data_IF_169967972661
#
_entry.id   IF_169967972661
#
_cell.length_a   1.000
_cell.length_b   1.000
_cell.length_c   1.000
_cell.angle_alpha   90.00
_cell.angle_beta   90.00
_cell.angle_gamma   90.00
#
_symmetry.space_group_name_H-M   'P 1'
#
loop_
_entity.id
_entity.type
_entity.pdbx_description
1 polymer ?
#
# COMPACT_ATOMS: atom_id res chain seq x y z
N UNK A 1 12.92 9.76 -3.80
CA UNK A 1 12.24 8.62 -3.66
C UNK A 1 12.01 9.31 -1.91
N UNK A 2 12.89 8.93 -1.03
CA UNK A 2 12.96 9.34 0.36
C UNK A 2 12.05 10.52 0.85
N UNK A 3 12.08 11.55 0.08
CA UNK A 3 11.59 12.71 0.31
C UNK A 3 10.47 13.00 -0.13
N UNK A 4 9.65 11.79 -1.30
CA UNK A 4 8.62 11.92 -1.44
C UNK A 4 7.59 11.03 -0.78
N UNK A 5 8.40 10.26 0.00
CA UNK A 5 7.68 9.11 1.44
C UNK A 5 8.19 9.70 2.48
N UNK A 6 8.29 10.74 2.85
CA UNK A 6 8.28 11.53 4.00
C UNK A 6 7.55 12.81 3.73
N UNK A 7 7.06 13.69 2.30
CA UNK A 7 6.14 14.52 2.08
C UNK A 7 5.03 13.58 1.72
N UNK A 8 4.70 12.26 1.64
CA UNK A 8 3.66 12.06 1.30
C UNK A 8 2.51 11.95 2.70
N UNK A 9 1.32 12.27 2.74
CA UNK A 9 0.24 11.77 3.74
C UNK A 9 -0.05 9.60 3.55
N UNK A 10 -0.32 9.05 2.54
CA UNK A 10 -0.09 7.90 2.61
C UNK A 10 0.72 7.43 1.46
N UNK A 11 1.14 6.22 1.55
CA UNK A 11 1.68 5.39 0.85
C UNK A 11 0.95 4.24 0.29
N UNK A 12 0.62 4.33 -1.45
CA UNK A 12 0.01 3.19 -1.91
C UNK A 12 0.83 2.01 -2.46
N UNK A 13 0.92 0.89 -1.93
CA UNK A 13 1.75 -0.13 -2.55
C UNK A 13 1.34 -1.31 -3.21
N UNK A 14 1.51 -0.96 -4.58
CA UNK A 14 1.06 -1.39 -5.75
C UNK A 14 1.25 -2.56 -5.85
N UNK A 15 1.54 -3.88 -5.20
CA UNK A 15 2.29 -5.30 -5.34
C UNK A 15 2.18 -5.77 -6.50
N UNK A 16 3.14 -6.36 -7.31
CA UNK A 16 3.50 -7.59 -7.96
C UNK A 16 4.48 -8.41 -8.10
N UNK A 17 4.91 -9.31 -8.97
CA UNK A 17 5.95 -10.18 -8.75
C UNK A 17 7.18 -9.56 -9.12
N UNK A 18 7.33 -8.29 -9.91
CA UNK A 18 7.96 -8.19 -10.60
C UNK A 18 8.65 -6.83 -9.34
N UNK A 19 7.74 -6.28 -8.38
CA UNK A 19 7.84 -5.41 -7.44
C UNK A 19 8.49 -5.91 -6.22
N UNK A 20 8.10 -7.53 -5.69
CA UNK A 20 8.55 -8.48 -4.88
C UNK A 20 10.40 -8.58 -5.46
N UNK A 21 10.16 -8.98 -6.38
CA UNK A 21 11.97 -8.73 -7.01
C UNK A 21 12.89 -7.70 -6.68
N UNK A 22 12.75 -6.38 -6.52
CA UNK A 22 13.19 -5.75 -6.81
C UNK A 22 13.73 -4.90 -5.50
N UNK A 23 15.35 -4.95 -4.91
CA UNK A 23 15.30 -4.70 -3.89
C UNK A 23 15.67 -3.23 -3.80
N UNK A 24 15.36 -2.46 -5.09
CA UNK A 24 14.88 -0.95 -4.22
C UNK A 24 13.47 -0.87 -3.82
N UNK A 25 12.44 -1.85 -4.45
CA UNK A 25 11.06 -1.32 -3.89
C UNK A 25 11.00 -2.21 -2.52
N UNK A 26 11.91 -3.01 -1.66
CA UNK A 26 11.74 -3.79 -0.90
C UNK A 26 12.17 -2.20 0.03
N UNK A 27 13.35 -1.52 -0.15
CA UNK A 27 13.70 -0.46 0.71
C UNK A 27 13.17 0.49 0.61
N UNK A 28 12.27 1.01 -0.33
CA UNK A 28 11.51 1.95 0.17
C UNK A 28 10.29 1.35 1.00
N UNK A 29 9.34 0.24 0.83
CA UNK A 29 8.64 -0.18 1.93
C UNK A 29 9.01 -0.58 3.12
N UNK A 30 10.24 -1.09 3.13
CA UNK A 30 10.60 -0.81 4.81
C UNK A 30 10.79 0.60 5.57
N UNK A 31 11.32 1.36 4.43
CA UNK A 31 11.66 2.67 4.60
C UNK A 31 10.26 3.55 4.83
N UNK A 32 8.94 3.22 3.96
CA UNK A 32 7.88 3.64 4.43
C UNK A 32 7.29 3.39 6.03
N UNK A 33 8.01 1.63 6.11
CA UNK A 33 7.16 1.30 7.59
C UNK A 33 7.91 1.88 8.42
N UNK A 34 8.94 2.30 8.50
CA UNK A 34 9.96 2.14 9.70
C UNK A 34 9.59 4.12 9.74
N UNK A 35 9.08 4.86 8.97
CA UNK A 35 8.48 6.21 9.10
C UNK A 35 7.10 6.15 10.14
N UNK A 36 6.37 4.89 9.93
CA UNK A 36 5.10 5.22 10.39
C UNK A 36 3.94 5.63 9.84
N UNK A 37 4.34 5.29 8.59
CA UNK A 37 3.62 6.46 7.46
C UNK A 37 2.20 5.38 6.89
N UNK A 38 1.08 5.06 7.12
CA UNK A 38 0.18 4.73 6.58
C UNK A 38 -0.35 3.85 5.17
N UNK A 39 0.21 2.61 5.47
CA UNK A 39 0.65 2.04 3.87
C UNK A 39 -0.95 1.73 3.22
N UNK A 40 -1.11 1.54 1.74
CA UNK A 40 -2.45 0.81 1.77
C UNK A 40 -1.72 -0.35 0.60
N UNK A 41 -1.62 -1.47 0.66
CA UNK A 41 -1.85 -2.51 -0.04
C UNK A 41 -2.56 -2.81 -1.04
N UNK A 42 -2.33 -2.61 -2.40
CA UNK A 42 -3.25 -2.97 -3.86
C UNK A 42 -2.76 -4.05 -4.28
N UNK A 43 -3.48 -5.36 -4.69
CA UNK A 43 -3.03 -6.09 -5.41
C UNK A 43 -3.64 -5.53 -6.84
N UNK A 44 -2.65 -5.61 -7.49
CA UNK A 44 -2.98 -5.49 -8.95
C UNK A 44 -3.15 -6.59 -10.10
N UNK A 45 -2.04 -7.82 -9.74
CA UNK A 45 -1.88 -8.81 -10.23
C UNK A 45 -2.71 -10.25 -9.47
N UNK A 46 -3.80 -11.13 -10.14
CA UNK A 46 -4.78 -12.33 -9.88
C UNK A 46 -3.89 -13.00 -9.26
N UNK A 47 -2.41 -13.54 -10.20
CA UNK A 47 -1.67 -14.54 -9.21
C UNK A 47 -0.69 -14.65 -8.57
N UNK A 48 -0.76 -13.39 -7.71
CA UNK A 48 0.26 -13.25 -7.25
C UNK A 48 -0.04 -12.96 -5.95
N UNK A 49 -0.14 -13.33 -4.83
CA UNK A 49 -0.24 -12.53 -2.96
C UNK A 49 0.91 -12.41 -2.74
N UNK A 50 0.61 -11.58 -1.44
CA UNK A 50 1.54 -11.37 -0.39
C UNK A 50 2.26 -12.22 0.36
N UNK A 51 3.61 -12.48 -0.33
CA UNK A 51 4.67 -13.49 0.51
C UNK A 51 5.30 -12.64 0.87
N UNK A 52 6.10 -13.41 1.92
CA UNK A 52 7.41 -13.00 2.12
C UNK A 52 7.50 -11.80 3.29
N UNK A 53 8.90 -10.75 2.53
CA UNK A 53 9.11 -9.39 3.32
C UNK A 53 7.67 -8.14 3.45
N UNK A 54 6.80 -8.62 2.12
CA UNK A 54 5.61 -8.25 2.13
C UNK A 54 4.75 -8.04 2.74
N UNK A 55 4.00 -8.99 3.18
CA UNK A 55 3.38 -9.78 4.17
C UNK A 55 3.38 -9.10 5.19
N UNK A 56 4.83 -9.40 5.62
CA UNK A 56 4.63 -8.74 7.03
C UNK A 56 5.03 -7.09 7.06
N UNK A 57 5.38 -6.72 6.02
CA UNK A 57 5.40 -4.84 5.89
C UNK A 57 3.75 -4.58 6.14
N UNK A 58 2.71 -5.46 5.00
CA UNK A 58 1.37 -4.57 4.70
C UNK A 58 0.18 -5.60 5.92
N UNK A 59 0.69 -6.65 7.10
CA UNK A 59 0.15 -7.64 8.04
C UNK A 59 -1.03 -6.42 8.64
N UNK A 60 -0.51 -5.06 9.12
CA UNK A 60 -1.37 -4.55 9.61
C UNK A 60 -2.36 -3.89 9.06
N UNK A 61 -2.21 -3.62 7.15
CA UNK A 61 -2.56 -2.89 6.78
C UNK A 61 -4.03 -3.57 5.48
N UNK A 62 -5.30 -2.49 5.63
CA UNK A 62 -6.13 -3.35 4.76
C UNK A 62 -5.89 -3.10 3.28
N UNK A 63 -6.01 -4.82 2.79
CA UNK A 63 -5.74 -5.13 1.06
C UNK A 63 -6.43 -4.97 0.34
N UNK A 64 -6.26 -4.14 -0.46
CA UNK A 64 -7.55 -3.78 -1.71
C UNK A 64 -6.90 -4.63 -2.70
N UNK A 65 -8.14 -5.56 -2.94
CA UNK A 65 -8.39 -6.19 -4.77
C UNK A 65 -8.33 -5.72 -5.55
N UNK A 66 -7.58 -5.59 -6.60
CA UNK A 66 -8.20 -4.46 -8.01
C UNK A 66 -8.57 -6.28 -8.90
N UNK A 67 -8.49 -7.10 -8.65
CA UNK A 67 -8.65 -8.60 -9.22
C UNK A 67 -10.02 -9.20 -9.57
N UNK A 68 -10.47 -8.71 -8.34
CA UNK A 68 -11.74 -9.80 -7.70
C UNK A 68 -13.03 -8.94 -8.56
N UNK A 69 -12.83 -7.95 -8.04
CA UNK A 69 -13.95 -6.79 -8.31
C UNK A 69 -14.32 -5.76 -9.66
N UNK A 70 -15.41 -5.20 -9.70
CA UNK A 70 -15.92 -4.44 -10.91
C UNK A 70 -14.57 -2.96 -10.20
N UNK A 71 -13.67 -2.09 -11.28
CA UNK A 71 -13.04 -1.18 -10.84
C UNK A 71 -13.54 -0.07 -10.65
N UNK A 72 -14.63 0.12 -10.65
CA UNK A 72 -15.30 1.57 -9.98
C UNK A 72 -15.94 0.98 -8.09
N UNK A 73 -16.46 -0.28 -8.19
CA UNK A 73 -16.38 -0.30 -6.97
C UNK A 73 -15.07 -0.48 -5.98
N UNK A 74 -13.91 -1.21 -6.33
CA UNK A 74 -12.58 -1.54 -6.18
C UNK A 74 -12.41 0.15 -5.94
N UNK A 75 -12.64 0.69 -6.85
CA UNK A 75 -12.03 2.47 -6.39
C UNK A 75 -12.38 3.21 -5.69
N UNK A 76 -13.88 2.93 -5.56
CA UNK A 76 -14.98 3.65 -4.42
C UNK A 76 -13.91 3.23 -2.75
N UNK A 77 -14.15 1.88 -2.54
CA UNK A 77 -13.00 1.44 -1.19
C UNK A 77 -11.95 2.33 -1.12
N UNK A 78 -11.28 2.24 -2.21
CA UNK A 78 -9.57 3.17 -1.64
C UNK A 78 -10.14 4.36 -1.80
N UNK A 79 -10.68 4.86 -2.05
CA UNK A 79 -11.45 6.51 -1.89
C UNK A 79 -11.69 7.04 -0.44
N UNK A 80 -12.63 5.56 0.04
CA UNK A 80 -13.24 5.57 1.35
C UNK A 80 -12.28 5.44 2.59
N UNK A 81 -11.20 3.98 2.15
CA UNK A 81 -9.79 4.26 3.19
C UNK A 81 -8.95 5.29 2.87
N UNK A 82 -8.65 6.16 1.82
CA UNK A 82 -7.78 7.05 1.69
C UNK A 82 -8.63 8.46 2.59
N UNK A 83 -9.63 8.60 2.35
CA UNK A 83 -10.28 9.37 3.20
C UNK A 83 -10.12 9.37 4.86
N UNK A 84 -10.75 7.79 5.64
CA UNK A 84 -10.48 7.60 6.53
C UNK A 84 -9.18 7.62 7.47
N UNK A 85 -8.40 7.30 6.40
CA UNK A 85 -6.47 7.65 6.58
C UNK A 85 -6.29 8.97 7.12
N UNK A 86 -6.55 9.99 6.05
CA UNK A 86 -6.71 11.38 5.80
C UNK A 86 -7.22 12.32 7.32
N UNK A 87 -8.40 11.74 7.72
CA UNK A 87 -9.02 12.10 8.87
C UNK A 87 -8.41 11.91 9.94
N UNK A 88 -7.81 10.62 10.45
CA UNK A 88 -6.96 9.92 11.64
C UNK A 88 -5.80 10.95 11.18
N UNK A 89 -5.24 11.45 10.66
CA UNK A 89 -4.06 11.98 10.04
C UNK A 89 -4.37 13.88 10.64
N UNK A 90 -5.34 14.11 10.31
CA UNK A 90 -5.53 15.69 10.38
C UNK A 90 -6.29 15.82 12.06
N UNK A 91 -7.07 14.89 12.54
CA UNK A 91 -7.40 14.69 13.71
C UNK A 91 -6.08 14.63 14.68
N UNK A 92 -4.72 14.67 14.42
CA UNK A 92 -3.83 14.27 15.23
C UNK A 92 -2.46 15.36 15.32
#
# INVERSE_FOLDING_TARGET
MAESIEKSSIILICFSAKYRNSYACRLEAEYAKKRDRPIIPVKIDHQYDLTGWLEEITKDENCIDFTKYEFNTVYGQLIDEINTINERINKK
#
